data_IF_383573689221
#
_entry.id   IF_383573689221
#
_cell.length_a   1.000
_cell.length_b   1.000
_cell.length_c   1.000
_cell.angle_alpha   90.00
_cell.angle_beta   90.00
_cell.angle_gamma   90.00
#
_symmetry.space_group_name_H-M   'P 1'
#
loop_
_entity.id
_entity.type
_entity.pdbx_description
1 polymer ?
#
# COMPACT_ATOMS: atom_id res chain seq x y z
N UNK A 1 -5.73 14.90 -9.14
CA UNK A 1 -5.61 14.05 -8.06
C UNK A 1 -5.24 12.66 -9.05
N UNK A 2 -4.91 11.60 -8.20
CA UNK A 2 -4.07 10.15 -8.59
C UNK A 2 -5.38 9.23 -8.50
N UNK A 3 -5.14 8.38 -9.74
CA UNK A 3 -6.15 7.43 -9.75
C UNK A 3 -5.42 6.32 -8.45
N UNK A 4 -6.15 5.78 -7.87
CA UNK A 4 -6.11 4.60 -7.06
C UNK A 4 -6.33 3.35 -7.62
N UNK A 5 -5.44 2.39 -8.16
CA UNK A 5 -5.65 0.77 -8.23
C UNK A 5 -5.66 0.08 -7.75
N UNK A 6 -6.14 -0.87 -6.79
CA UNK A 6 -6.60 -1.61 -5.81
C UNK A 6 -6.58 -2.58 -6.35
N UNK A 7 -4.97 -3.95 -6.43
CA UNK A 7 -4.62 -4.90 -6.47
C UNK A 7 -5.89 -6.25 -5.67
N UNK A 8 -6.08 -7.29 -6.54
CA UNK A 8 -6.88 -8.46 -5.71
C UNK A 8 -5.93 -8.97 -4.51
N UNK A 9 -4.92 -8.50 -4.18
CA UNK A 9 -3.70 -9.14 -3.12
C UNK A 9 -3.92 -7.97 -1.93
N UNK A 10 -4.48 -6.86 -2.21
CA UNK A 10 -4.17 -5.98 -1.43
C UNK A 10 -6.11 -5.81 -0.84
N UNK A 11 -7.07 -5.76 -1.84
CA UNK A 11 -8.33 -6.02 -1.27
C UNK A 11 -8.51 -7.15 -0.06
N UNK A 12 -7.70 -8.38 -0.48
CA UNK A 12 -7.71 -9.50 0.59
C UNK A 12 -7.23 -8.87 2.04
N UNK A 13 -6.07 -8.82 1.87
CA UNK A 13 -5.53 -8.44 2.96
C UNK A 13 -5.78 -6.69 3.51
N UNK A 14 -6.52 -5.92 3.02
CA UNK A 14 -7.30 -5.02 3.51
C UNK A 14 -8.21 -5.16 4.62
N UNK A 15 -9.07 -6.14 3.76
CA UNK A 15 -10.31 -6.39 4.24
C UNK A 15 -10.44 -6.64 5.83
N UNK A 16 -9.31 -7.15 6.35
CA UNK A 16 -8.98 -7.83 7.62
C UNK A 16 -8.27 -6.70 8.49
N UNK A 17 -7.93 -5.84 7.70
CA UNK A 17 -7.54 -4.57 8.82
C UNK A 17 -8.52 -3.46 8.58
N UNK A 18 -9.03 -2.59 8.08
CA UNK A 18 -9.94 -1.83 7.61
C UNK A 18 -11.26 -2.33 7.45
N UNK A 19 -12.08 -1.46 7.89
CA UNK A 19 -14.01 -1.53 7.67
C UNK A 19 -13.70 -0.33 5.96
N UNK A 20 -14.45 -0.34 5.41
CA UNK A 20 -14.49 0.52 3.74
C UNK A 20 -14.31 1.95 4.47
N UNK A 21 -15.26 2.57 5.18
CA UNK A 21 -14.77 3.79 5.48
C UNK A 21 -13.18 4.63 6.14
N UNK A 22 -12.93 3.37 6.71
CA UNK A 22 -11.26 3.54 7.05
C UNK A 22 -10.06 3.44 5.67
N UNK A 23 -10.61 2.24 5.18
CA UNK A 23 -9.92 2.04 3.60
C UNK A 23 -10.13 3.51 2.74
N UNK A 24 -11.14 3.85 2.75
CA UNK A 24 -11.48 5.02 1.72
C UNK A 24 -10.68 6.15 2.53
N UNK A 25 -10.33 6.69 3.99
CA UNK A 25 -9.37 7.66 4.27
C UNK A 25 -8.17 7.43 3.83
N UNK A 26 -7.83 6.04 4.27
CA UNK A 26 -6.23 5.69 3.52
C UNK A 26 -6.25 6.20 1.99
N UNK A 27 -7.07 5.91 1.25
CA UNK A 27 -6.89 5.89 -0.17
C UNK A 27 -6.84 7.52 -0.38
N UNK A 28 -7.90 8.17 0.01
CA UNK A 28 -7.74 9.36 -0.01
C UNK A 28 -6.56 10.22 0.10
N UNK A 29 -5.98 9.92 1.06
CA UNK A 29 -4.75 10.57 1.70
C UNK A 29 -3.84 10.38 1.49
N UNK A 30 -3.50 9.13 0.41
CA UNK A 30 -2.23 8.27 0.05
C UNK A 30 -2.46 9.35 -1.27
N UNK A 31 -3.57 9.37 -1.75
CA UNK A 31 -3.83 9.90 -3.43
C UNK A 31 -3.34 11.59 -3.38
N UNK A 32 -3.29 12.18 -2.32
CA UNK A 32 -2.92 13.62 -1.89
C UNK A 32 -1.41 13.79 -1.73
N UNK A 33 -1.40 12.61 -1.25
CA UNK A 33 0.72 12.70 -0.92
C UNK A 33 0.96 11.42 -1.50
N UNK A 34 1.60 11.19 -2.71
CA UNK A 34 1.76 10.09 -3.20
C UNK A 34 3.45 9.60 -2.96
N UNK A 35 3.87 10.78 -2.92
CA UNK A 35 5.82 10.31 -2.29
C UNK A 35 5.84 10.44 -0.77
N UNK A 36 4.24 10.26 0.21
CA UNK A 36 4.86 10.00 1.54
C UNK A 36 5.53 8.69 1.58
N UNK A 37 5.49 7.79 1.34
CA UNK A 37 6.22 6.74 1.57
C UNK A 37 7.47 6.86 1.57
N UNK A 38 8.49 6.06 1.76
CA UNK A 38 10.10 5.39 1.30
C UNK A 38 9.96 4.52 0.33
N UNK A 39 11.08 4.91 -0.20
CA UNK A 39 11.24 3.48 -1.16
C UNK A 39 11.96 2.37 -0.46
N UNK A 40 11.32 1.22 -0.85
CA UNK A 40 12.11 0.03 -0.29
C UNK A 40 13.30 -0.15 -0.96
N UNK A 41 14.69 -0.34 -0.29
CA UNK A 41 15.91 -0.71 -1.46
C UNK A 41 15.71 -2.50 -2.29
N UNK A 42 16.02 -2.05 -3.35
CA UNK A 42 16.21 -3.06 -4.09
C UNK A 42 14.71 -3.83 -4.71
N UNK A 43 13.48 -2.99 -4.29
CA UNK A 43 12.58 -3.14 -5.02
C UNK A 43 12.16 -2.92 -6.44
N UNK A 44 12.55 -1.54 -6.83
CA UNK A 44 12.44 -1.43 -8.08
C UNK A 44 11.55 -0.12 -8.15
N UNK A 45 11.53 0.38 -6.87
CA UNK A 45 10.69 1.56 -6.71
C UNK A 45 9.20 1.41 -5.89
N UNK A 46 9.30 0.29 -5.44
CA UNK A 46 8.35 0.26 -4.35
C UNK A 46 8.38 1.16 -3.30
N UNK A 47 7.05 1.75 -2.89
CA UNK A 47 6.84 2.43 -1.69
C UNK A 47 6.58 1.90 -0.80
N UNK A 48 6.40 2.05 0.99
CA UNK A 48 6.35 1.29 1.81
C UNK A 48 5.51 2.81 3.11
N UNK A 49 4.52 2.67 3.45
CA UNK A 49 4.14 3.94 4.20
C UNK A 49 3.76 2.84 5.33
N UNK A 50 3.67 3.67 6.55
CA UNK A 50 2.55 3.69 7.99
C UNK A 50 1.15 4.51 7.89
N UNK A 51 0.43 4.25 8.31
CA UNK A 51 -0.82 4.80 8.48
C UNK A 51 -1.65 4.28 9.26
N UNK A 52 -2.19 5.20 10.52
CA UNK A 52 -2.96 5.12 11.10
C UNK A 52 -3.99 5.76 11.45
N UNK A 53 -5.30 5.38 11.81
CA UNK A 53 -6.03 6.61 11.75
C UNK A 53 -6.14 7.21 13.44
N UNK A 54 -6.86 8.49 13.49
CA UNK A 54 -6.61 9.05 14.69
C UNK A 54 -7.25 8.24 15.82
N UNK A 55 -6.57 8.30 16.48
CA UNK A 55 -7.41 7.21 17.93
C UNK A 55 -6.79 5.95 18.48
N UNK A 56 -6.05 5.20 16.66
CA UNK A 56 -5.68 4.30 16.96
C UNK A 56 -4.62 3.84 17.76
N UNK A 57 -3.84 4.74 17.89
CA UNK A 57 -2.76 3.85 18.74
C UNK A 57 -1.84 3.69 17.63
N UNK A 58 -0.79 3.48 18.46
CA UNK A 58 0.46 2.70 17.31
C UNK A 58 0.58 1.80 17.35
N UNK A 59 -0.33 0.54 17.45
CA UNK A 59 -0.47 -0.70 17.69
C UNK A 59 -1.69 -0.68 16.56
N UNK A 60 -2.14 -0.21 16.46
CA UNK A 60 -3.45 0.18 15.47
C UNK A 60 -2.91 0.45 14.06
N UNK A 61 -1.69 1.33 13.51
CA UNK A 61 -1.54 1.37 12.38
C UNK A 61 -0.71 0.00 11.56
N UNK A 62 -1.32 0.15 10.45
CA UNK A 62 -1.37 -0.89 9.07
C UNK A 62 0.01 -0.13 8.14
N UNK A 63 0.64 -0.92 7.51
CA UNK A 63 1.63 -0.67 6.78
C UNK A 63 1.24 -0.75 5.25
N UNK A 64 1.16 -0.36 4.38
CA UNK A 64 1.06 -0.28 2.90
C UNK A 64 2.44 -0.43 1.75
N UNK A 65 2.16 -1.84 1.08
CA UNK A 65 3.44 -1.29 -0.01
C UNK A 65 2.09 -0.45 -1.25
N UNK A 66 3.12 0.51 -2.37
CA UNK A 66 2.39 0.85 -3.32
C UNK A 66 3.77 1.51 -4.42
N UNK A 67 3.29 1.54 -5.39
CA UNK A 67 3.72 1.69 -6.52
C UNK A 67 3.25 2.71 -7.21
N UNK A 68 3.94 4.10 -7.39
CA UNK A 68 3.34 5.21 -8.32
C UNK A 68 4.12 5.03 -9.82
N UNK A 69 2.77 5.29 -10.53
CA UNK A 69 2.92 5.46 -11.98
C UNK A 69 2.12 6.84 -12.32
N UNK A 70 3.57 8.02 -11.67
CA UNK A 70 2.63 9.05 -11.56
C UNK A 70 2.55 9.44 -13.67
N UNK A 71 3.18 9.38 -13.84
CA UNK A 71 3.00 10.07 -15.57
C UNK A 71 1.86 9.40 -16.39
N UNK A 72 1.46 8.14 -15.84
CA UNK A 72 0.25 8.20 -16.30
C UNK A 72 -0.99 8.25 -14.97
N UNK A 73 -0.45 8.90 -14.21
CA UNK A 73 -1.93 9.26 -13.35
C UNK A 73 -2.57 8.17 -12.07
N UNK A 74 -1.42 7.47 -11.88
CA UNK A 74 -2.04 6.19 -11.15
C UNK A 74 -1.24 5.72 -10.08
N UNK A 75 -1.87 5.44 -9.12
CA UNK A 75 -0.94 5.03 -7.92
C UNK A 75 -1.29 3.25 -7.61
N UNK A 76 -0.86 2.76 -7.38
CA UNK A 76 -1.26 1.05 -7.36
C UNK A 76 -0.74 0.85 -6.08
N UNK A 77 -2.16 0.25 -5.42
CA UNK A 77 -2.00 -0.51 -4.00
C UNK A 77 -1.94 -1.58 -4.18
N UNK A 78 -0.46 -2.91 -3.32
CA UNK A 78 -0.25 -4.09 -3.56
C UNK A 78 -0.04 -4.90 -2.35
N UNK A 79 -0.26 -4.56 -1.42
CA UNK A 79 -0.71 -5.17 -0.42
C UNK A 79 -0.51 -3.98 1.41
N UNK A 80 -1.37 -4.53 1.98
CA UNK A 80 -1.69 -3.67 3.13
C UNK A 80 -1.42 -4.92 4.18
N UNK A 81 -1.07 -4.29 5.50
CA UNK A 81 -0.42 -5.65 6.77
C UNK A 81 -0.42 -4.51 7.98
N UNK A 82 -0.29 -5.58 9.17
CA UNK A 82 0.11 -5.18 9.87
C UNK A 82 1.18 -5.87 10.46
N UNK A 83 2.17 -5.20 11.54
CA UNK A 83 3.21 -5.60 11.81
C UNK A 83 3.28 -7.14 13.00
N UNK A 84 1.88 -7.13 13.20
CA UNK A 84 2.02 -8.50 14.33
C UNK A 84 1.46 -9.64 12.92
N UNK A 85 1.19 -9.41 11.62
CA UNK A 85 0.81 -10.72 11.03
C UNK A 85 2.13 -10.62 9.95
N UNK A 86 3.04 -9.48 9.76
CA UNK A 86 4.38 -9.57 8.98
C UNK A 86 4.93 -8.63 9.56
N UNK A 87 6.56 -9.03 9.93
CA UNK A 87 7.62 -8.22 10.97
C UNK A 87 7.90 -7.02 9.60
N UNK A 88 8.44 -8.27 8.90
CA UNK A 88 8.93 -7.56 7.58
C UNK A 88 8.70 -8.34 6.14
N UNK A 89 8.41 -7.79 4.86
CA UNK A 89 8.12 -8.12 3.78
C UNK A 89 9.41 -8.96 2.82
N UNK A 90 9.69 -10.46 2.22
CA UNK A 90 10.98 -10.39 1.57
C UNK A 90 10.83 -9.85 0.37
N UNK A 91 11.87 -9.77 -0.02
CA UNK A 91 12.44 -8.83 -1.18
C UNK A 91 11.46 -9.86 -2.28
N UNK A 92 11.60 -10.98 -2.09
CA UNK A 92 11.14 -11.77 -3.34
C UNK A 92 9.73 -11.79 -3.54
N UNK A 93 8.69 -11.30 -2.27
CA UNK A 93 7.69 -11.49 -2.46
C UNK A 93 7.56 -10.25 -2.92
N UNK A 94 8.29 -9.07 -2.46
CA UNK A 94 8.21 -7.36 -3.35
C UNK A 94 7.90 -8.05 -4.45
N UNK A 95 9.24 -8.35 -5.26
CA UNK A 95 9.19 -8.72 -6.65
C UNK A 95 8.22 -9.22 -7.18
N UNK A 96 7.39 -10.41 -6.64
CA UNK A 96 6.06 -10.86 -7.15
C UNK A 96 4.92 -9.74 -6.94
N UNK A 97 4.78 -8.91 -5.95
CA UNK A 97 3.49 -7.84 -6.41
C UNK A 97 4.03 -6.81 -7.09
N UNK A 98 5.20 -6.39 -7.71
CA UNK A 98 5.50 -5.31 -8.87
C UNK A 98 5.69 -6.51 -9.95
N UNK A 99 5.46 -7.45 -10.06
CA UNK A 99 5.17 -8.31 -11.32
C UNK A 99 3.96 -8.22 -12.11
N UNK A 100 2.77 -8.02 -10.74
CA UNK A 100 1.25 -8.17 -10.68
C UNK A 100 1.40 -6.75 -11.67
N UNK A 101 1.55 -5.68 -11.55
CA UNK A 101 1.37 -4.50 -12.14
C UNK A 101 1.65 -4.98 -13.93
N UNK A 102 3.16 -5.58 -13.80
CA UNK A 102 3.70 -5.25 -15.02
C UNK A 102 2.90 -6.60 -16.14
N UNK A 103 2.21 -7.15 -15.63
CA UNK A 103 1.09 -8.52 -16.06
C UNK A 103 0.17 -7.84 -16.72
N UNK A 104 -0.52 -6.43 -16.63
CA UNK A 104 -1.38 -6.00 -17.05
C UNK A 104 -2.57 -5.67 -15.67
N UNK A 105 -2.75 -6.15 -14.38
CA UNK A 105 -3.10 -6.26 -13.34
C UNK A 105 -3.77 -4.23 -13.39
#
# INVERSE_FOLDING_TARGET
MYTIIETEIFKRYAQSIWDDGERQEFITWLAANPLIGDVVPGSGGLRKVRWSRSGMGKRGGARVIYYNTLAEGSIWLLIAYTKAKFDNLPAAFLKQLKEEISNGQ
#
